data_IF_795752223749
#
_entry.id   IF_795752223749
#
_cell.length_a   1.000
_cell.length_b   1.000
_cell.length_c   1.000
_cell.angle_alpha   90.00
_cell.angle_beta   90.00
_cell.angle_gamma   90.00
#
_symmetry.space_group_name_H-M   'P 1'
#
loop_
_entity.id
_entity.type
_entity.pdbx_description
1 polymer ?
#
# COMPACT_ATOMS: atom_id res chain seq x y z
N UNK A 1 35.48 -56.44 2.56
CA UNK A 1 36.21 -55.97 3.78
C UNK A 1 34.86 -54.57 3.89
N UNK A 2 33.74 -55.06 4.70
CA UNK A 2 32.96 -54.28 5.33
C UNK A 2 33.16 -52.98 6.43
N UNK A 3 32.95 -52.08 6.46
CA UNK A 3 32.89 -50.89 7.26
C UNK A 3 31.17 -50.32 7.79
N UNK A 4 30.96 -50.64 8.56
CA UNK A 4 29.46 -50.53 9.21
C UNK A 4 29.78 -49.00 9.74
N UNK A 5 28.35 -48.08 9.16
CA UNK A 5 28.32 -46.67 9.90
C UNK A 5 27.06 -47.17 11.04
N UNK A 6 27.19 -46.17 12.18
CA UNK A 6 26.85 -46.35 13.67
C UNK A 6 25.38 -45.52 13.54
N UNK A 7 24.42 -45.91 14.02
CA UNK A 7 22.95 -45.25 13.93
C UNK A 7 23.03 -43.90 14.73
N UNK A 8 22.07 -43.15 14.48
CA UNK A 8 21.36 -41.59 14.91
C UNK A 8 20.30 -42.03 16.39
N UNK A 9 21.54 -41.56 17.15
CA UNK A 9 20.22 -41.36 18.10
C UNK A 9 19.29 -40.22 18.75
N UNK A 10 18.32 -40.28 19.10
CA UNK A 10 17.28 -39.74 19.27
C UNK A 10 17.63 -38.88 20.85
N UNK A 11 17.51 -37.50 20.55
CA UNK A 11 17.63 -36.89 21.86
C UNK A 11 16.26 -36.78 22.43
N UNK A 12 15.69 -37.56 23.71
CA UNK A 12 14.93 -37.56 24.51
C UNK A 12 15.29 -36.32 24.90
N UNK A 13 13.87 -35.33 25.04
CA UNK A 13 14.06 -33.88 25.50
C UNK A 13 13.16 -34.40 26.85
N UNK A 14 14.03 -33.99 28.04
CA UNK A 14 14.04 -33.64 29.70
C UNK A 14 13.15 -32.64 30.21
N UNK A 15 11.84 -33.23 30.34
CA UNK A 15 11.28 -32.50 31.41
C UNK A 15 11.66 -32.00 32.84
N UNK A 16 12.13 -30.83 33.00
CA UNK A 16 12.42 -30.55 34.78
C UNK A 16 11.69 -30.02 35.36
N UNK A 17 11.09 -30.62 36.49
CA UNK A 17 9.92 -30.35 37.16
C UNK A 17 10.57 -29.77 37.89
N UNK A 18 10.35 -28.48 38.13
CA UNK A 18 10.86 -27.42 39.74
C UNK A 18 9.55 -27.44 40.42
N UNK A 19 10.02 -27.58 41.93
CA UNK A 19 8.67 -26.96 43.07
C UNK A 19 8.92 -25.88 43.32
N UNK A 20 8.29 -25.22 42.91
CA UNK A 20 8.17 -23.73 44.24
C UNK A 20 7.87 -23.93 45.86
N UNK A 21 8.55 -23.34 46.47
CA UNK A 21 8.55 -23.19 47.83
C UNK A 21 7.13 -23.66 48.96
N UNK A 22 6.15 -23.51 47.84
CA UNK A 22 4.89 -23.72 48.60
C UNK A 22 3.99 -25.24 48.15
N UNK A 23 5.07 -25.80 47.20
CA UNK A 23 4.74 -27.67 47.02
C UNK A 23 4.20 -27.69 45.75
N UNK A 24 3.36 -26.48 45.05
CA UNK A 24 2.77 -26.39 43.38
C UNK A 24 3.68 -26.51 42.66
N UNK A 25 3.14 -27.62 41.83
CA UNK A 25 3.87 -28.12 40.46
C UNK A 25 3.62 -27.11 39.49
N UNK A 26 4.52 -26.26 38.75
CA UNK A 26 4.23 -25.58 38.12
C UNK A 26 5.06 -26.08 36.91
N UNK A 27 4.09 -26.58 35.50
CA UNK A 27 4.65 -26.94 34.28
C UNK A 27 5.32 -26.05 33.45
N UNK A 28 6.70 -25.60 33.84
CA UNK A 28 7.26 -24.47 32.82
C UNK A 28 7.56 -25.31 31.30
N UNK A 29 6.62 -25.36 30.43
CA UNK A 29 6.98 -26.01 28.87
C UNK A 29 6.80 -24.46 28.03
N UNK A 30 7.90 -24.33 27.33
CA UNK A 30 8.16 -23.39 26.51
C UNK A 30 7.30 -23.56 25.35
N UNK A 31 5.77 -23.38 25.51
CA UNK A 31 5.16 -23.55 23.88
C UNK A 31 5.42 -22.68 22.91
N UNK A 32 5.84 -23.40 22.27
CA UNK A 32 6.29 -22.28 20.46
C UNK A 32 4.85 -22.03 20.21
N UNK A 33 4.40 -20.86 21.02
CA UNK A 33 3.67 -20.01 20.16
C UNK A 33 2.64 -19.26 20.73
N UNK A 34 3.12 -18.43 21.24
CA UNK A 34 3.06 -17.01 21.74
C UNK A 34 3.78 -15.65 21.41
N UNK A 35 4.30 -15.31 20.41
CA UNK A 35 5.42 -14.17 20.45
C UNK A 35 4.58 -12.68 20.33
N UNK A 36 2.75 -12.47 20.78
CA UNK A 36 2.14 -11.31 21.11
C UNK A 36 2.85 -11.12 22.10
N UNK A 37 3.98 -10.11 22.97
CA UNK A 37 3.62 -10.27 23.79
C UNK A 37 2.86 -8.08 23.76
N UNK A 38 1.81 -8.47 25.04
CA UNK A 38 0.65 -7.26 25.07
C UNK A 38 1.45 -5.64 24.92
N UNK A 39 2.83 -5.39 24.74
CA UNK A 39 3.00 -3.79 24.55
C UNK A 39 2.97 -3.29 23.69
N UNK A 40 2.24 -3.91 22.20
CA UNK A 40 1.95 -3.22 21.29
C UNK A 40 0.54 -2.32 21.54
N UNK A 41 -0.68 -3.35 22.30
CA UNK A 41 -1.36 -3.14 22.25
C UNK A 41 -1.74 -1.51 22.88
N UNK A 42 -0.68 -1.24 23.64
CA UNK A 42 -0.72 -0.19 25.12
C UNK A 42 -0.57 1.03 24.10
N UNK A 43 0.08 1.17 22.63
CA UNK A 43 -0.02 2.00 21.67
C UNK A 43 -1.50 2.59 20.87
N UNK A 44 -2.22 1.59 20.36
CA UNK A 44 -3.64 2.07 20.06
C UNK A 44 -4.17 2.21 20.58
N UNK A 45 -5.05 4.01 20.09
CA UNK A 45 -6.21 4.02 20.36
C UNK A 45 -7.32 2.93 21.07
N UNK A 46 -8.09 3.23 21.72
CA UNK A 46 -9.42 1.97 22.07
C UNK A 46 -10.11 1.83 20.76
N UNK A 47 -10.16 2.91 20.46
CA UNK A 47 -10.78 2.38 18.75
C UNK A 47 -10.46 1.70 17.59
N UNK A 48 -9.08 2.00 17.46
CA UNK A 48 -8.29 0.85 16.53
C UNK A 48 -8.45 -0.20 16.91
N UNK A 49 -7.67 -0.12 18.36
CA UNK A 49 -7.84 -1.84 18.67
C UNK A 49 -8.75 -2.43 18.37
N UNK A 50 -10.39 -1.82 18.89
CA UNK A 50 -11.54 -2.60 18.88
C UNK A 50 -11.79 -3.09 17.53
N UNK A 51 -11.82 -2.39 16.53
CA UNK A 51 -11.71 -2.69 15.23
C UNK A 51 -10.63 -3.68 14.04
N UNK A 52 -9.71 -3.73 14.64
CA UNK A 52 -8.40 -4.47 14.56
C UNK A 52 -8.91 -5.90 15.33
N UNK A 53 -9.46 -5.76 15.74
CA UNK A 53 -9.78 -7.23 16.62
C UNK A 53 -11.12 -7.72 16.74
N UNK A 54 -11.76 -7.20 15.57
CA UNK A 54 -13.06 -7.51 14.99
C UNK A 54 -13.29 -8.96 14.64
N UNK A 55 -13.57 -9.75 14.67
CA UNK A 55 -13.76 -11.06 13.93
C UNK A 55 -13.75 -11.19 12.22
N UNK A 56 -14.36 -9.71 11.95
CA UNK A 56 -14.41 -9.93 10.15
C UNK A 56 -13.28 -8.88 9.87
N UNK A 57 -12.41 -8.44 10.65
CA UNK A 57 -11.09 -7.95 10.26
C UNK A 57 -10.03 -9.11 10.42
N UNK A 58 -9.86 -9.72 11.31
CA UNK A 58 -8.85 -10.74 11.57
C UNK A 58 -9.24 -11.84 10.67
N UNK A 59 -10.47 -11.95 10.29
CA UNK A 59 -10.40 -13.59 9.10
C UNK A 59 -9.73 -12.42 7.82
N UNK A 60 -9.89 -11.32 7.65
CA UNK A 60 -9.40 -10.95 6.49
C UNK A 60 -8.01 -10.53 6.42
N UNK A 61 -7.36 -10.49 7.65
CA UNK A 61 -6.00 -10.48 8.05
C UNK A 61 -5.29 -11.64 8.02
N UNK A 62 -6.09 -12.47 8.49
CA UNK A 62 -5.78 -14.46 8.17
C UNK A 62 -5.98 -14.40 6.76
N UNK A 63 -7.16 -14.49 6.26
CA UNK A 63 -6.91 -14.62 4.46
C UNK A 63 -5.71 -13.71 3.52
N UNK A 64 -5.18 -12.66 4.47
CA UNK A 64 -4.24 -11.74 3.22
C UNK A 64 -2.87 -12.28 3.77
N UNK A 65 -2.49 -13.63 4.43
CA UNK A 65 -1.29 -13.93 4.87
C UNK A 65 -0.79 -14.70 3.51
N UNK A 66 0.80 -14.36 3.45
CA UNK A 66 1.23 -15.14 1.89
C UNK A 66 2.39 -15.60 2.13
N UNK A 67 2.88 -16.77 1.56
CA UNK A 67 1.96 -17.48 0.30
C UNK A 67 0.99 -18.39 0.93
N UNK A 68 0.40 -19.13 0.36
CA UNK A 68 -1.03 -20.48 0.79
C UNK A 68 0.02 -21.51 1.18
N UNK A 69 -0.49 -21.35 2.56
CA UNK A 69 0.31 -22.54 3.73
C UNK A 69 -1.07 -23.14 3.89
N UNK A 70 -0.70 -24.55 4.53
CA UNK A 70 -1.46 -24.94 5.95
C UNK A 70 -1.76 -24.35 7.17
N UNK A 71 -1.09 -23.69 7.60
CA UNK A 71 -1.00 -22.57 8.66
C UNK A 71 -1.72 -21.23 8.25
N UNK A 72 -1.78 -20.45 7.01
CA UNK A 72 -3.08 -19.97 6.35
C UNK A 72 -3.79 -20.71 6.60
N UNK A 73 -4.40 -21.88 6.14
CA UNK A 73 -5.82 -22.39 6.16
C UNK A 73 -6.26 -22.54 7.48
N UNK A 74 -5.27 -22.72 8.03
CA UNK A 74 -6.17 -23.06 9.83
C UNK A 74 -6.35 -22.26 10.29
N UNK A 75 -5.45 -20.61 9.83
CA UNK A 75 -5.42 -19.40 10.80
C UNK A 75 -7.31 -18.81 9.94
N UNK A 76 -7.12 -19.19 8.84
CA UNK A 76 -8.75 -18.77 7.95
C UNK A 76 -10.01 -19.34 8.91
N UNK A 77 -9.58 -20.78 8.74
CA UNK A 77 -10.50 -21.74 9.63
C UNK A 77 -10.87 -20.91 10.78
N UNK A 78 -10.16 -21.23 11.98
CA UNK A 78 -9.88 -20.36 13.09
C UNK A 78 -10.75 -18.81 13.02
N UNK A 79 -10.32 -18.03 12.69
CA UNK A 79 -10.88 -16.97 11.92
C UNK A 79 -12.38 -17.08 12.03
N UNK A 80 -12.49 -17.35 10.67
CA UNK A 80 -14.15 -18.11 10.36
C UNK A 80 -14.68 -18.37 11.16
N UNK A 81 -14.60 -19.24 12.05
CA UNK A 81 -15.31 -20.15 13.75
C UNK A 81 -15.94 -19.19 14.81
N UNK A 82 -15.85 -17.47 14.16
CA UNK A 82 -16.28 -16.53 14.93
C UNK A 82 -16.78 -15.36 14.27
N UNK A 83 -17.00 -15.74 12.49
CA UNK A 83 -18.50 -14.90 11.64
C UNK A 83 -19.86 -15.42 11.76
N UNK A 84 -20.07 -13.99 12.41
CA UNK A 84 -22.07 -14.22 12.41
C UNK A 84 -22.50 -13.79 11.18
N UNK A 85 -21.78 -12.94 10.63
CA UNK A 85 -22.32 -11.80 9.70
C UNK A 85 -21.34 -12.01 8.32
N UNK A 86 -21.89 -12.76 7.26
CA UNK A 86 -20.78 -12.99 6.25
C UNK A 86 -20.92 -11.35 5.33
N UNK A 87 -22.19 -10.76 5.09
CA UNK A 87 -22.14 -9.70 4.48
C UNK A 87 -21.41 -8.67 4.92
N UNK A 88 -21.42 -8.73 6.26
CA UNK A 88 -20.45 -7.47 6.48
C UNK A 88 -18.94 -7.75 6.66
N UNK A 89 -18.37 -9.71 5.91
CA UNK A 89 -17.00 -9.81 5.86
C UNK A 89 -16.95 -9.08 4.16
N UNK A 90 -17.75 -9.44 3.40
CA UNK A 90 -18.13 -8.93 1.68
C UNK A 90 -17.45 -7.56 1.60
N UNK A 91 -18.34 -6.96 2.64
CA UNK A 91 -18.36 -5.33 2.70
C UNK A 91 -16.87 -5.22 2.81
N UNK A 92 -16.78 -5.73 4.51
CA UNK A 92 -15.53 -5.06 4.71
C UNK A 92 -14.22 -5.54 3.70
N UNK A 93 -14.12 -6.81 3.02
CA UNK A 93 -13.63 -7.01 2.06
C UNK A 93 -13.73 -6.21 0.93
N UNK A 94 -14.76 -5.53 0.55
CA UNK A 94 -14.37 -4.56 -0.42
C UNK A 94 -13.81 -3.48 0.04
N UNK A 95 -14.25 -2.65 0.74
CA UNK A 95 -13.60 -1.71 1.67
C UNK A 95 -11.92 -1.34 1.72
N UNK A 96 -11.65 -2.90 2.25
CA UNK A 96 -9.94 -2.88 2.25
C UNK A 96 -9.37 -3.39 0.88
N UNK A 97 -10.72 -3.89 0.06
CA UNK A 97 -9.80 -3.81 -1.40
C UNK A 97 -8.87 -5.04 -1.38
N UNK A 98 -9.41 -6.15 -0.64
CA UNK A 98 -9.06 -7.52 -0.90
C UNK A 98 -9.95 -8.78 -1.13
N UNK A 99 -11.33 -8.43 -1.65
CA UNK A 99 -11.92 -9.54 -2.37
C UNK A 99 -11.38 -10.81 -3.11
N UNK A 100 -10.23 -10.45 -3.80
CA UNK A 100 -10.09 -11.71 -4.20
C UNK A 100 -8.88 -13.00 -3.90
N UNK A 101 -8.47 -11.99 -2.67
CA UNK A 101 -7.25 -12.48 -1.54
C UNK A 101 -7.96 -13.67 -0.75
N UNK A 102 -9.44 -13.09 0.20
CA UNK A 102 -10.21 -13.44 0.61
C UNK A 102 -11.28 -14.57 -0.02
N UNK A 103 -11.84 -14.29 -1.38
CA UNK A 103 -12.06 -15.37 -1.79
C UNK A 103 -11.27 -16.48 -2.26
N UNK A 104 -9.69 -16.38 -2.16
CA UNK A 104 -8.75 -17.37 -2.97
C UNK A 104 -8.50 -18.22 -1.27
N UNK A 105 -8.34 -17.35 -0.55
CA UNK A 105 -8.11 -18.05 0.83
C UNK A 105 -9.14 -19.05 1.55
N UNK A 106 -10.81 -18.51 1.64
CA UNK A 106 -11.51 -19.38 1.95
C UNK A 106 -11.78 -20.07 1.37
N UNK A 107 -11.44 -20.56 -0.32
CA UNK A 107 -11.63 -21.71 -1.12
C UNK A 107 -10.72 -22.50 -0.57
N UNK A 108 -9.52 -22.09 -0.54
CA UNK A 108 -8.17 -23.02 -0.42
C UNK A 108 -8.18 -23.60 0.67
N UNK A 109 -8.87 -23.10 2.13
CA UNK A 109 -9.28 -23.59 3.34
C UNK A 109 -10.48 -24.45 3.65
N UNK A 110 -10.94 -24.61 2.42
CA UNK A 110 -12.18 -25.54 2.15
C UNK A 110 -13.26 -25.05 3.16
N UNK A 111 -13.77 -23.75 2.88
CA UNK A 111 -14.73 -23.07 4.33
C UNK A 111 -16.45 -22.92 3.04
N UNK A 112 -17.24 -23.48 3.73
CA UNK A 112 -18.56 -23.71 3.12
C UNK A 112 -18.85 -22.46 3.45
N UNK A 113 -19.59 -20.69 2.72
CA UNK A 113 -20.11 -19.79 3.11
C UNK A 113 -21.93 -20.23 2.69
N UNK A 114 -22.65 -18.94 3.25
CA UNK A 114 -23.75 -18.83 2.61
C UNK A 114 -23.89 -18.40 1.09
N UNK A 115 -24.73 -19.00 0.63
CA UNK A 115 -24.94 -18.78 -1.35
C UNK A 115 -24.75 -17.37 -1.70
N UNK A 116 -25.00 -16.31 -0.63
CA UNK A 116 -25.25 -14.95 -1.30
C UNK A 116 -23.66 -14.46 -1.04
N UNK A 117 -23.19 -14.07 -0.01
CA UNK A 117 -21.84 -13.97 0.19
C UNK A 117 -20.95 -14.62 -0.75
N UNK A 118 -20.72 -16.12 -0.53
CA UNK A 118 -19.91 -16.73 -1.82
C UNK A 118 -19.84 -16.01 -3.93
N UNK A 119 -21.02 -16.16 -3.77
CA UNK A 119 -21.44 -15.59 -4.84
C UNK A 119 -21.03 -14.49 -5.32
N UNK A 120 -21.11 -13.28 -4.32
CA UNK A 120 -20.71 -12.04 -3.94
C UNK A 120 -19.22 -12.27 -4.28
N UNK A 121 -18.51 -12.76 -3.52
CA UNK A 121 -17.16 -12.75 -3.07
C UNK A 121 -16.44 -13.54 -4.81
N UNK A 122 -17.01 -14.31 -5.17
CA UNK A 122 -16.67 -15.23 -6.28
C UNK A 122 -16.77 -14.14 -8.24
N UNK A 123 -17.64 -13.35 -7.48
CA UNK A 123 -18.45 -12.45 -8.67
C UNK A 123 -16.97 -11.22 -9.11
N UNK A 124 -16.70 -10.93 -7.33
CA UNK A 124 -15.54 -9.87 -7.21
C UNK A 124 -14.30 -10.46 -7.52
N UNK A 125 -14.05 -11.46 -7.54
CA UNK A 125 -12.69 -11.81 -7.95
C UNK A 125 -12.53 -11.98 -9.54
N UNK A 126 -13.96 -12.86 -9.88
CA UNK A 126 -13.34 -12.79 -11.17
C UNK A 126 -13.15 -11.42 -12.38
N UNK A 127 -14.24 -10.18 -11.37
CA UNK A 127 -14.06 -8.63 -11.95
C UNK A 127 -12.76 -7.94 -11.79
N UNK A 128 -11.88 -8.33 -11.02
CA UNK A 128 -10.63 -8.03 -10.52
C UNK A 128 -9.39 -8.60 -11.49
N UNK A 129 -9.42 -10.10 -11.77
CA UNK A 129 -8.73 -11.00 -12.73
C UNK A 129 -9.38 -10.57 -13.95
N UNK A 130 -10.80 -10.06 -14.11
CA UNK A 130 -10.35 -9.51 -15.81
C UNK A 130 -9.81 -8.26 -16.34
N UNK A 131 -10.18 -7.10 -14.63
CA UNK A 131 -9.86 -5.49 -15.34
C UNK A 131 -8.25 -5.93 -15.16
N UNK A 132 -7.27 -6.89 -14.69
CA UNK A 132 -5.99 -7.20 -14.16
C UNK A 132 -5.58 -7.34 -15.49
N UNK A 133 -6.24 -8.17 -16.50
CA UNK A 133 -5.86 -8.70 -17.54
C UNK A 133 -6.14 -7.58 -18.79
N UNK A 134 -6.99 -6.74 -18.51
CA UNK A 134 -7.50 -5.25 -19.50
C UNK A 134 -5.66 -4.08 -18.58
N UNK A 135 -6.01 -4.41 -17.87
CA UNK A 135 -4.41 -3.40 -17.39
C UNK A 135 -3.29 -4.30 -17.89
N UNK A 136 -2.81 -4.94 -17.74
CA UNK A 136 -1.84 -5.99 -18.44
C UNK A 136 -1.68 -5.45 -19.44
N UNK A 137 -2.53 -5.78 -20.60
CA UNK A 137 -2.71 -5.63 -22.04
C UNK A 137 -1.95 -3.89 -22.27
N UNK A 138 -3.45 -3.30 -21.38
CA UNK A 138 -3.00 -2.01 -21.73
C UNK A 138 -1.41 -1.33 -21.02
N UNK A 139 -0.51 -1.63 -19.62
CA UNK A 139 0.59 -1.32 -19.49
C UNK A 139 1.54 -1.59 -20.74
N UNK A 140 1.58 -2.71 -20.79
CA UNK A 140 2.56 -3.17 -22.33
C UNK A 140 2.46 -2.56 -23.37
N UNK A 141 1.01 -2.14 -23.69
CA UNK A 141 0.56 -1.20 -24.82
C UNK A 141 1.24 0.07 -24.43
N UNK A 142 1.03 0.82 -23.54
CA UNK A 142 1.52 2.18 -23.19
C UNK A 142 2.99 2.04 -23.19
N UNK A 143 3.45 1.39 -22.42
CA UNK A 143 5.16 1.22 -22.20
C UNK A 143 5.93 1.52 -23.72
N UNK A 144 5.03 0.19 -24.96
CA UNK A 144 5.79 0.19 -26.17
C UNK A 144 5.44 1.73 -26.29
N UNK A 145 4.21 1.95 -26.17
CA UNK A 145 3.81 3.57 -27.13
C UNK A 145 4.91 4.56 -26.78
N UNK A 146 5.16 5.03 -25.55
CA UNK A 146 6.19 5.95 -24.79
C UNK A 146 7.90 5.23 -25.54
N UNK A 147 7.86 4.05 -25.29
CA UNK A 147 9.24 3.39 -25.96
C UNK A 147 9.47 3.95 -27.31
N UNK A 148 8.50 3.23 -28.41
CA UNK A 148 8.60 4.52 -30.17
C UNK A 148 8.58 6.00 -29.85
N UNK A 149 8.31 6.74 -29.15
CA UNK A 149 8.79 8.12 -28.60
C UNK A 149 9.71 8.10 -28.18
N UNK A 150 10.60 7.30 -28.05
CA UNK A 150 11.89 7.44 -27.32
C UNK A 150 11.45 8.14 -25.66
N UNK A 151 10.54 7.75 -24.89
CA UNK A 151 9.99 8.23 -23.44
C UNK A 151 10.70 6.85 -22.63
N UNK A 152 11.48 6.46 -21.90
CA UNK A 152 11.43 6.02 -20.84
C UNK A 152 10.24 5.52 -19.93
N UNK A 153 9.82 4.49 -19.64
CA UNK A 153 9.18 4.54 -18.54
C UNK A 153 8.95 3.15 -17.64
N UNK A 154 8.91 3.66 -16.26
CA UNK A 154 8.32 2.22 -15.34
C UNK A 154 6.78 2.17 -14.95
N UNK A 155 6.61 1.03 -14.66
CA UNK A 155 5.42 0.27 -14.16
C UNK A 155 5.97 0.67 -12.46
N UNK A 156 5.44 1.31 -11.93
CA UNK A 156 5.63 1.17 -10.24
C UNK A 156 4.76 0.75 -9.08
N UNK A 157 3.48 0.06 -9.84
CA UNK A 157 2.77 -0.87 -9.46
C UNK A 157 2.13 -1.66 -9.89
N UNK A 158 0.60 -2.00 -9.87
CA UNK A 158 -0.51 -2.55 -10.55
C UNK A 158 0.08 -3.91 -10.79
N UNK A 159 0.02 -4.27 -12.24
CA UNK A 159 0.22 -5.87 -12.76
C UNK A 159 1.40 -6.35 -12.81
N UNK A 160 2.51 -5.16 -12.97
CA UNK A 160 3.87 -5.98 -12.31
C UNK A 160 4.15 -6.56 -10.96
N UNK A 161 3.42 -5.87 -9.97
CA UNK A 161 3.25 -6.43 -8.51
C UNK A 161 2.38 -7.51 -8.38
N UNK A 162 1.35 -7.78 -8.78
CA UNK A 162 0.58 -8.73 -9.05
C UNK A 162 1.43 -10.08 -9.27
N UNK A 163 2.06 -10.25 -10.29
CA UNK A 163 2.51 -11.24 -10.26
C UNK A 163 4.18 -10.95 -9.68
N UNK A 164 4.96 -10.75 -9.29
CA UNK A 164 5.86 -10.69 -8.04
C UNK A 164 5.59 -10.46 -6.70
N UNK A 165 4.17 -10.44 -6.62
CA UNK A 165 3.97 -10.68 -5.02
C UNK A 165 3.01 -12.13 -5.27
N UNK A 166 2.35 -12.34 -5.83
CA UNK A 166 1.12 -13.68 -6.04
C UNK A 166 2.02 -14.30 -7.22
N UNK A 167 2.58 -14.42 -7.91
CA UNK A 167 2.47 -15.46 -9.05
C UNK A 167 1.53 -15.10 -10.24
N UNK A 168 0.20 -14.20 -9.79
CA UNK A 168 -0.79 -14.38 -10.48
C UNK A 168 -1.42 -13.16 -10.58
N UNK A 169 -2.16 -12.69 -11.67
CA UNK A 169 -3.29 -11.42 -11.77
C UNK A 169 -4.78 -11.66 -10.87
N UNK A 170 -4.49 -12.91 -10.59
CA UNK A 170 -5.83 -13.33 -9.92
C UNK A 170 -6.61 -12.63 -8.64
N UNK A 171 -5.61 -12.32 -7.85
CA UNK A 171 -5.85 -12.36 -6.25
C UNK A 171 -5.69 -10.49 -6.05
N UNK A 172 -4.78 -9.98 -6.50
CA UNK A 172 -4.21 -8.26 -6.23
C UNK A 172 -5.70 -7.76 -7.03
N UNK A 173 -6.05 -6.42 -6.24
CA UNK A 173 -6.75 -5.61 -6.81
C UNK A 173 -5.94 -4.19 -7.04
N UNK A 174 -6.05 -4.31 -8.52
CA UNK A 174 -5.58 -3.50 -9.19
C UNK A 174 -6.54 -2.44 -10.03
N UNK A 175 -6.31 -1.04 -9.41
CA UNK A 175 -7.40 0.19 -10.12
C UNK A 175 -6.71 0.94 -11.50
N UNK A 176 -5.24 1.18 -11.00
CA UNK A 176 -4.89 2.18 -12.10
C UNK A 176 -3.33 1.34 -12.61
N UNK A 177 -2.75 2.51 -13.97
CA UNK A 177 -1.58 2.01 -14.50
C UNK A 177 -1.05 3.18 -13.64
N UNK A 178 0.18 2.73 -13.09
CA UNK A 178 1.24 4.30 -12.70
C UNK A 178 2.55 3.94 -13.64
N UNK A 179 2.41 5.01 -14.30
CA UNK A 179 3.89 5.18 -15.31
C UNK A 179 5.14 6.14 -14.66
N UNK A 180 6.00 5.68 -14.66
CA UNK A 180 7.06 6.59 -13.85
C UNK A 180 7.84 7.45 -15.16
N UNK A 181 8.18 8.57 -15.90
CA UNK A 181 8.66 8.78 -16.59
C UNK A 181 9.74 10.02 -16.53
N UNK A 182 10.46 10.46 -17.23
CA UNK A 182 11.30 11.50 -16.97
C UNK A 182 10.33 12.65 -17.01
N UNK A 183 11.01 13.93 -16.04
CA UNK A 183 10.39 15.08 -15.55
C UNK A 183 10.65 15.60 -16.99
N UNK A 184 11.45 15.68 -17.92
CA UNK A 184 12.12 16.83 -19.17
C UNK A 184 10.97 16.05 -20.18
N UNK A 185 10.68 15.00 -19.83
CA UNK A 185 9.67 14.34 -21.15
C UNK A 185 7.96 14.36 -20.89
N UNK A 186 7.67 14.83 -19.65
CA UNK A 186 6.14 14.37 -18.84
C UNK A 186 5.47 15.34 -20.22
N UNK A 187 5.52 16.61 -20.46
CA UNK A 187 4.77 17.49 -21.65
C UNK A 187 4.82 16.80 -23.19
N UNK A 188 5.64 16.25 -23.65
CA UNK A 188 5.68 14.88 -24.80
C UNK A 188 4.78 13.90 -24.32
N UNK A 189 4.88 13.04 -23.40
CA UNK A 189 4.32 12.29 -23.09
C UNK A 189 2.58 12.25 -22.54
N UNK A 190 2.17 13.85 -22.02
CA UNK A 190 1.04 14.23 -22.09
C UNK A 190 0.25 14.12 -23.17
N UNK A 191 1.25 14.85 -24.27
CA UNK A 191 0.54 15.08 -25.74
C UNK A 191 0.84 14.08 -26.45
N UNK A 192 1.47 12.73 -26.39
CA UNK A 192 0.95 11.36 -26.76
C UNK A 192 0.41 11.20 -26.04
N UNK A 193 -0.10 10.99 -25.11
CA UNK A 193 -0.97 9.67 -24.82
C UNK A 193 -3.03 10.54 -24.85
N UNK A 194 -2.67 11.93 -25.50
CA UNK A 194 -3.93 13.18 -25.62
C UNK A 194 -4.52 12.46 -27.12
N UNK A 195 -3.20 12.32 -27.66
CA UNK A 195 -3.35 11.86 -29.30
C UNK A 195 -3.27 10.37 -29.17
N UNK A 196 -3.30 9.35 -27.97
CA UNK A 196 -3.79 8.03 -28.20
C UNK A 196 -5.24 7.91 -27.51
N UNK A 197 -5.81 8.80 -27.69
CA UNK A 197 -7.27 9.22 -27.19
C UNK A 197 -7.72 8.80 -25.73
N UNK A 198 -6.50 9.34 -24.54
CA UNK A 198 -6.73 9.33 -23.49
C UNK A 198 -7.29 10.83 -23.11
N UNK A 199 -7.85 11.31 -22.27
CA UNK A 199 -8.69 12.39 -22.03
C UNK A 199 -7.68 12.58 -20.64
N UNK A 200 -7.18 13.92 -20.57
CA UNK A 200 -6.65 14.50 -18.78
C UNK A 200 -8.04 14.53 -17.88
N UNK A 201 -7.89 13.87 -16.52
CA UNK A 201 -8.76 13.75 -15.92
C UNK A 201 -8.44 14.44 -14.30
N UNK A 202 -7.16 14.89 -14.20
CA UNK A 202 -6.45 15.23 -13.13
C UNK A 202 -5.06 15.96 -13.30
N UNK A 203 -4.81 17.12 -12.79
CA UNK A 203 -5.76 18.03 -12.09
C UNK A 203 -6.94 18.93 -12.46
N UNK A 204 -7.59 18.69 -13.64
CA UNK A 204 -8.35 19.39 -14.50
C UNK A 204 -8.38 18.49 -15.64
N UNK A 205 -9.84 19.09 -16.64
CA UNK A 205 -9.77 17.65 -17.85
C UNK A 205 -9.13 18.97 -18.74
N UNK A 206 -9.08 20.14 -19.00
CA UNK A 206 -8.54 20.76 -19.56
C UNK A 206 -7.06 21.90 -19.20
N UNK A 207 -5.88 21.78 -19.68
CA UNK A 207 -4.79 23.22 -19.58
C UNK A 207 -4.29 23.78 -20.44
N UNK A 208 -4.09 25.02 -20.22
CA UNK A 208 -3.07 25.78 -21.05
C UNK A 208 -2.21 25.38 -21.15
N UNK A 209 -1.15 25.28 -22.14
CA UNK A 209 0.19 25.14 -22.24
C UNK A 209 1.16 25.61 -20.80
N UNK A 210 0.72 27.03 -20.37
CA UNK A 210 1.29 27.82 -19.51
C UNK A 210 1.10 26.75 -17.78
N UNK A 211 -0.11 26.30 -17.53
CA UNK A 211 -0.95 25.52 -16.64
C UNK A 211 -0.21 23.95 -16.73
N UNK A 212 0.35 23.85 -18.04
CA UNK A 212 0.74 22.73 -18.09
C UNK A 212 2.22 22.65 -17.29
N UNK A 213 2.93 23.01 -17.56
CA UNK A 213 4.10 24.02 -17.17
C UNK A 213 4.57 24.00 -15.72
N UNK A 214 3.04 24.33 -14.89
CA UNK A 214 3.02 24.90 -14.05
C UNK A 214 3.10 23.58 -13.51
N UNK A 215 1.92 22.59 -13.72
CA UNK A 215 1.48 21.28 -13.34
C UNK A 215 3.09 20.42 -13.23
N UNK A 216 3.56 20.19 -14.25
CA UNK A 216 4.94 19.45 -14.45
C UNK A 216 5.62 20.23 -13.35
N UNK A 217 6.05 21.33 -13.13
CA UNK A 217 6.77 22.04 -11.46
C UNK A 217 6.24 21.42 -10.42
N UNK A 218 5.00 21.53 -10.10
CA UNK A 218 4.64 21.36 -8.76
C UNK A 218 4.04 20.40 -8.26
N UNK A 219 3.01 19.31 -9.32
CA UNK A 219 2.63 18.67 -8.84
C UNK A 219 3.76 17.21 -9.48
N UNK A 220 3.61 16.02 -9.36
CA UNK A 220 4.50 14.98 -9.22
C UNK A 220 3.70 14.01 -10.54
N UNK A 221 2.46 14.19 -10.54
CA UNK A 221 1.73 13.43 -11.44
C UNK A 221 0.61 14.46 -12.07
N UNK A 222 0.19 13.57 -12.99
CA UNK A 222 -1.39 13.63 -13.45
C UNK A 222 -2.20 12.45 -14.02
N UNK A 223 -3.34 11.98 -13.82
CA UNK A 223 -4.29 11.16 -14.28
C UNK A 223 -4.71 11.58 -15.89
N UNK A 224 -4.90 10.47 -16.07
CA UNK A 224 -5.67 10.32 -17.62
C UNK A 224 -6.64 8.95 -17.70
N UNK A 225 -7.76 8.81 -18.38
CA UNK A 225 -8.80 8.46 -18.46
C UNK A 225 -8.90 7.92 -19.98
N UNK A 226 -8.68 6.43 -20.33
CA UNK A 226 -9.21 6.12 -21.71
C UNK A 226 -10.93 5.99 -21.78
N UNK A 227 -11.37 6.73 -22.60
CA UNK A 227 -13.34 5.87 -22.21
C UNK A 227 -13.88 4.96 -23.06
N UNK A 228 -12.52 4.81 -24.12
CA UNK A 228 -12.90 3.47 -24.89
C UNK A 228 -12.25 2.18 -24.19
N UNK A 229 -11.43 2.35 -23.54
CA UNK A 229 -10.67 1.24 -22.69
C UNK A 229 -10.70 0.90 -21.47
N UNK A 230 -11.40 1.77 -20.75
CA UNK A 230 -11.59 1.90 -19.49
C UNK A 230 -10.38 2.12 -18.63
N UNK A 231 -9.31 2.43 -19.06
CA UNK A 231 -8.11 2.55 -18.21
C UNK A 231 -7.76 3.67 -17.36
N UNK A 232 -7.62 3.73 -16.69
CA UNK A 232 -6.90 4.81 -15.90
C UNK A 232 -5.86 4.55 -15.73
N UNK A 233 -4.96 6.24 -15.78
CA UNK A 233 -3.45 5.97 -16.09
C UNK A 233 -2.75 7.27 -15.04
N UNK A 234 -2.06 6.83 -14.37
CA UNK A 234 -1.58 8.16 -13.52
C UNK A 234 0.32 7.98 -13.95
N UNK A 235 0.15 9.24 -15.03
CA UNK A 235 1.51 9.64 -15.47
C UNK A 235 2.45 10.30 -14.89
N UNK A 236 3.67 9.78 -13.81
CA UNK A 236 4.29 10.54 -12.89
C UNK A 236 5.64 10.81 -13.17
N UNK A 237 6.37 11.55 -12.57
CA UNK A 237 8.06 12.30 -12.82
C UNK A 237 8.45 12.06 -11.73
N UNK A 238 7.88 11.75 -10.17
CA UNK A 238 8.17 11.97 -9.42
C UNK A 238 7.48 10.80 -8.42
N UNK A 239 8.55 9.86 -7.91
CA UNK A 239 7.97 8.76 -6.88
C UNK A 239 7.61 9.31 -5.33
N UNK A 240 7.58 10.68 -5.32
CA UNK A 240 6.97 11.07 -3.97
C UNK A 240 7.03 12.87 -4.16
N UNK A 241 5.91 13.43 -3.10
CA UNK A 241 5.88 14.84 -3.29
C UNK A 241 7.21 15.46 -2.43
N UNK A 242 7.61 15.10 -1.37
CA UNK A 242 8.91 15.18 -0.71
C UNK A 242 10.13 14.43 -1.31
N UNK A 243 11.07 15.13 -2.29
CA UNK A 243 12.73 15.08 -2.52
C UNK A 243 13.65 14.36 -1.83
N UNK A 244 13.17 14.22 -0.15
CA UNK A 244 14.60 13.41 0.77
C UNK A 244 13.82 12.27 0.94
N UNK A 245 12.57 11.75 0.09
CA UNK A 245 11.89 10.16 0.08
C UNK A 245 12.49 9.66 -1.18
N UNK A 246 12.85 8.41 -0.95
CA UNK A 246 13.41 7.94 -2.32
C UNK A 246 14.22 8.48 -3.07
N UNK A 247 15.20 9.16 -2.69
CA UNK A 247 16.39 10.03 -3.04
C UNK A 247 16.69 8.44 -4.32
N UNK A 248 17.37 9.45 -5.63
CA UNK A 248 17.47 8.66 -6.40
C UNK A 248 16.88 7.65 -7.29
N UNK A 249 15.63 7.58 -7.01
CA UNK A 249 15.03 7.00 -7.61
C UNK A 249 13.81 7.84 -8.52
N UNK A 250 14.13 7.04 -9.91
CA UNK A 250 13.22 7.89 -10.89
C UNK A 250 13.68 6.81 -12.14
N UNK A 251 12.78 7.95 -13.16
CA UNK A 251 13.03 7.05 -14.42
C UNK A 251 14.14 6.31 -14.77
N UNK A 252 15.36 6.65 -14.35
CA UNK A 252 16.91 5.71 -15.00
C UNK A 252 16.90 4.71 -14.05
N UNK A 253 15.94 4.50 -13.30
CA UNK A 253 16.21 3.82 -11.83
C UNK A 253 16.49 1.98 -12.41
N UNK A 254 17.84 1.20 -12.13
CA UNK A 254 17.91 -0.08 -12.31
C UNK A 254 16.28 -0.49 -12.68
N UNK A 255 16.04 -1.26 -13.49
CA UNK A 255 14.57 -1.89 -13.62
C UNK A 255 14.68 -3.52 -14.06
N UNK A 256 13.25 -4.37 -13.44
CA UNK A 256 13.24 -5.56 -14.15
C UNK A 256 11.86 -5.85 -15.02
N UNK A 257 12.53 -7.02 -15.73
CA UNK A 257 10.95 -6.91 -16.36
C UNK A 257 10.41 -8.29 -16.06
N UNK A 258 9.09 -8.45 -15.82
CA UNK A 258 7.97 -8.95 -15.58
C UNK A 258 7.23 -9.51 -16.52
N UNK A 259 7.69 -11.22 -16.81
CA UNK A 259 6.07 -11.36 -17.77
C UNK A 259 4.77 -11.77 -17.11
N UNK A 260 3.88 -11.09 -17.76
CA UNK A 260 2.67 -11.04 -16.84
C UNK A 260 1.76 -11.96 -17.38
N UNK A 261 1.68 -12.20 -18.94
CA UNK A 261 0.95 -13.28 -19.63
C UNK A 261 2.22 -13.78 -20.70
N UNK A 262 1.61 -14.91 -20.95
CA UNK A 262 2.54 -15.11 -22.56
C UNK A 262 2.39 -14.22 -23.36
N UNK A 263 3.92 -13.43 -23.46
CA UNK A 263 4.68 -12.67 -24.97
C UNK A 263 4.15 -11.44 -24.34
N UNK A 264 3.56 -10.94 -22.69
CA UNK A 264 3.59 -9.69 -22.36
C UNK A 264 4.07 -9.66 -21.33
N UNK A 265 5.57 -8.69 -21.41
CA UNK A 265 6.41 -8.40 -20.08
C UNK A 265 6.39 -6.96 -19.90
N UNK A 266 6.16 -6.22 -18.41
CA UNK A 266 6.29 -5.07 -18.38
C UNK A 266 7.76 -4.70 -17.51
N UNK A 267 8.20 -3.28 -17.48
CA UNK A 267 9.15 -3.04 -16.89
C UNK A 267 8.72 -2.26 -15.77
N UNK A 268 9.16 -2.62 -14.46
CA UNK A 268 8.98 -2.02 -13.15
C UNK A 268 10.49 -1.72 -12.40
N UNK A 269 10.55 -0.72 -11.40
CA UNK A 269 11.29 -0.85 -10.58
C UNK A 269 12.30 -2.25 -10.22
N UNK A 270 13.51 -2.03 -10.09
CA UNK A 270 14.24 -3.44 -9.13
C UNK A 270 14.15 -3.60 -7.73
N UNK A 271 14.42 -4.87 -7.45
CA UNK A 271 13.20 -5.27 -5.96
C UNK A 271 13.65 -4.30 -4.67
N UNK A 272 15.12 -3.85 -5.06
CA UNK A 272 14.77 -2.85 -3.29
C UNK A 272 14.45 -1.86 -3.31
N UNK A 273 14.45 -1.36 -4.90
CA UNK A 273 13.45 0.27 -4.94
C UNK A 273 12.09 0.03 -5.14
N UNK A 274 11.90 -1.16 -5.63
CA UNK A 274 10.01 -1.21 -5.41
C UNK A 274 9.98 -1.48 -3.67
N UNK A 275 10.68 -2.40 -2.99
CA UNK A 275 10.45 -2.54 -1.93
C UNK A 275 10.21 -1.28 -1.06
N UNK A 276 11.43 0.05 -1.75
CA UNK A 276 11.09 1.23 -0.82
C UNK A 276 10.20 2.02 -1.38
N UNK A 277 9.83 2.11 -2.29
CA UNK A 277 8.53 2.81 -3.21
C UNK A 277 7.48 2.13 -2.50
N UNK A 278 6.95 0.80 -2.31
CA UNK A 278 5.92 0.43 -1.31
C UNK A 278 5.49 0.93 0.05
N UNK A 279 6.72 1.02 0.25
CA UNK A 279 6.47 1.34 1.76
C UNK A 279 6.34 2.77 1.68
N UNK A 280 6.89 3.68 1.49
CA UNK A 280 6.51 5.09 0.79
C UNK A 280 5.14 5.19 0.41
N UNK A 281 4.60 4.76 -0.51
CA UNK A 281 3.31 4.68 -0.92
C UNK A 281 2.32 4.23 0.15
N UNK A 282 2.53 3.31 0.80
CA UNK A 282 1.67 3.28 1.91
C UNK A 282 1.82 3.88 2.89
N UNK A 283 2.81 4.45 3.48
CA UNK A 283 2.94 5.52 4.58
C UNK A 283 1.88 6.34 4.39
N UNK A 284 2.70 7.00 2.70
CA UNK A 284 2.10 8.33 2.29
C UNK A 284 0.39 8.29 2.53
N UNK A 285 -0.27 6.80 2.07
CA UNK A 285 -1.87 6.85 2.44
C UNK A 285 -1.93 6.48 3.44
N UNK A 286 -1.60 6.93 4.48
CA UNK A 286 -1.47 6.02 6.10
C UNK A 286 -2.13 4.46 6.17
N UNK A 287 -1.22 3.72 5.08
CA UNK A 287 -1.99 2.21 5.05
C UNK A 287 -3.45 2.04 5.42
N UNK A 288 -4.70 2.57 4.97
CA UNK A 288 -5.57 3.01 5.56
C UNK A 288 -6.17 1.96 4.83
N UNK A 289 -6.08 0.97 3.98
CA UNK A 289 -6.06 -0.25 3.24
C UNK A 289 -5.62 -1.63 3.52
N UNK A 290 -5.96 -2.09 3.90
CA UNK A 290 -5.28 -3.40 3.60
C UNK A 290 -4.47 -4.13 2.55
N UNK A 291 -4.66 -3.97 1.44
CA UNK A 291 -4.38 -4.38 0.34
C UNK A 291 -2.94 -3.92 -0.29
N UNK A 292 -2.77 -2.89 0.99
CA UNK A 292 -1.51 -2.47 0.27
C UNK A 292 -0.41 -2.77 1.42
N UNK A 293 -0.37 -3.50 2.37
CA UNK A 293 0.12 -4.68 3.55
C UNK A 293 0.34 -5.46 3.32
N UNK A 294 -1.02 -6.21 2.46
CA UNK A 294 -0.76 -7.49 1.79
C UNK A 294 -0.31 -7.53 0.40
N UNK A 295 -0.07 -6.27 0.35
CA UNK A 295 0.78 -7.01 -1.27
C UNK A 295 2.48 -6.70 -1.14
N UNK A 296 2.84 -6.07 -0.14
CA UNK A 296 4.06 -5.74 0.31
C UNK A 296 4.41 -6.84 0.94
N UNK A 297 3.70 -7.28 2.16
CA UNK A 297 3.54 -8.64 2.51
C UNK A 297 3.95 -9.95 1.78
N UNK A 298 3.04 -10.41 0.99
CA UNK A 298 3.42 -11.17 -0.55
C UNK A 298 4.61 -10.77 -1.32
N UNK A 299 4.66 -9.26 -1.39
CA UNK A 299 5.92 -9.08 -2.08
C UNK A 299 7.59 -9.75 -1.55
N UNK A 300 7.64 -9.59 -0.23
CA UNK A 300 8.76 -9.64 0.63
C UNK A 300 8.95 -11.25 0.83
N UNK A 301 7.38 -12.05 0.70
CA UNK A 301 7.84 -13.23 0.95
C UNK A 301 8.09 -14.22 0.10
N UNK A 302 7.40 -14.02 -1.52
CA UNK A 302 7.43 -14.50 -2.59
C UNK A 302 8.94 -14.01 -3.57
N UNK A 303 9.38 -13.32 -3.23
CA UNK A 303 11.11 -13.11 -3.19
C UNK A 303 12.39 -13.87 -2.32
N UNK A 304 11.93 -14.31 -1.35
CA UNK A 304 12.87 -14.34 0.04
C UNK A 304 13.81 -13.68 0.08
N UNK A 305 13.04 -12.43 0.21
CA UNK A 305 14.28 -11.14 0.39
C UNK A 305 14.93 -11.20 1.64
N UNK A 306 15.43 -10.41 2.08
CA UNK A 306 16.38 -9.95 3.37
C UNK A 306 15.48 -9.15 3.80
N UNK A 307 14.80 -9.18 4.63
CA UNK A 307 14.27 -7.85 5.42
C UNK A 307 15.48 -7.05 6.13
N UNK A 308 16.02 -7.75 6.58
CA UNK A 308 17.51 -6.47 6.97
C UNK A 308 17.92 -5.84 5.50
N UNK A 309 18.46 -6.23 5.06
CA UNK A 309 18.62 -5.64 3.33
C UNK A 309 17.74 -4.56 2.90
N UNK A 310 16.56 -4.89 2.76
CA UNK A 310 15.71 -4.41 2.22
C UNK A 310 15.24 -2.77 2.92
N UNK A 311 15.09 -3.22 4.87
CA UNK A 311 15.06 -1.98 5.32
C UNK A 311 16.31 -1.17 5.61
N UNK A 312 17.52 -1.39 5.24
CA UNK A 312 18.89 -0.57 5.08
C UNK A 312 18.62 0.25 4.25
N UNK A 313 18.91 -0.66 2.94
CA UNK A 313 18.36 0.34 1.43
C UNK A 313 17.38 0.95 1.75
N UNK A 314 16.23 0.74 1.89
CA UNK A 314 15.09 1.78 2.13
C UNK A 314 15.62 2.95 3.02
N UNK A 315 16.44 2.47 4.44
CA UNK A 315 16.65 3.85 5.26
C UNK A 315 18.15 4.55 4.52
N UNK A 316 18.55 4.09 3.41
CA UNK A 316 20.05 5.01 2.33
C UNK A 316 19.04 6.06 1.42
N UNK A 317 17.83 5.33 1.30
CA UNK A 317 16.76 6.04 0.01
C UNK A 317 15.97 7.10 1.07
N UNK A 318 16.15 6.98 2.46
CA UNK A 318 15.41 8.60 3.13
C UNK A 318 14.02 8.03 3.81
N UNK A 319 13.86 5.99 3.30
CA UNK A 319 12.57 5.98 3.84
C UNK A 319 12.48 4.83 4.96
N UNK A 320 13.50 4.98 5.60
CA UNK A 320 13.85 4.14 6.56
C UNK A 320 12.33 3.94 7.76
N UNK A 321 12.09 4.89 7.68
CA UNK A 321 10.59 5.21 8.84
C UNK A 321 9.26 4.44 8.06
N UNK A 322 9.04 4.61 7.06
CA UNK A 322 8.51 4.11 6.41
C UNK A 322 8.24 2.77 6.24
N UNK A 323 9.56 2.28 5.88
CA UNK A 323 9.81 0.50 5.79
C UNK A 323 9.94 0.12 6.96
N UNK A 324 10.14 1.03 8.35
CA UNK A 324 9.95 0.45 9.64
C UNK A 324 8.45 0.00 10.24
N UNK A 325 7.89 1.41 9.77
CA UNK A 325 6.33 0.80 9.63
C UNK A 325 5.50 -0.01 9.34
N UNK A 326 6.06 -0.47 7.92
CA UNK A 326 5.30 -1.65 7.02
C UNK A 326 5.58 -2.62 7.53
N UNK A 327 7.00 -3.05 8.11
CA UNK A 327 7.15 -4.52 8.78
C UNK A 327 6.88 -4.50 10.17
N UNK A 328 6.76 -3.50 10.93
CA UNK A 328 5.86 -4.08 12.11
C UNK A 328 4.76 -4.42 11.91
N UNK A 329 3.75 -3.92 10.86
CA UNK A 329 1.95 -3.60 10.65
C UNK A 329 2.16 -5.29 9.81
N UNK A 330 3.19 -5.77 8.96
CA UNK A 330 3.19 -6.93 8.35
C UNK A 330 3.30 -8.03 9.44
N UNK A 331 4.53 -7.79 10.39
CA UNK A 331 4.64 -8.69 11.45
C UNK A 331 2.99 -8.81 12.05
N UNK A 332 2.72 -8.11 12.43
CA UNK A 332 1.47 -7.87 13.44
C UNK A 332 0.29 -8.68 13.07
N UNK A 333 -0.07 -7.86 11.68
CA UNK A 333 -1.09 -8.88 10.70
C UNK A 333 -0.93 -9.88 10.06
N UNK A 334 0.34 -10.00 9.77
CA UNK A 334 0.12 -11.29 8.57
C UNK A 334 1.61 -12.28 9.03
N UNK A 335 2.11 -12.33 10.57
CA UNK A 335 2.71 -13.21 11.29
C UNK A 335 4.25 -13.05 10.45
N UNK A 336 4.18 -12.05 10.09
CA UNK A 336 5.75 -11.72 8.56
C UNK A 336 6.97 -11.92 10.22
N UNK A 337 7.61 -13.23 10.00
CA UNK A 337 8.90 -12.90 10.41
C UNK A 337 10.03 -12.15 10.68
N UNK A 338 10.47 -11.60 11.84
CA UNK A 338 11.56 -10.41 11.52
C UNK A 338 12.47 -10.99 12.56
N UNK A 339 13.86 -11.00 11.82
CA UNK A 339 14.48 -11.33 13.08
C UNK A 339 14.71 -9.95 14.39
N UNK A 340 15.16 -10.79 15.11
CA UNK A 340 15.26 -10.49 16.79
C UNK A 340 15.37 -8.58 16.71
N UNK A 341 16.79 -8.38 16.37
CA UNK A 341 17.64 -7.27 16.62
C UNK A 341 16.60 -6.00 15.79
N UNK A 342 16.46 -6.49 13.98
CA UNK A 342 15.40 -5.24 13.74
C UNK A 342 13.85 -5.27 14.39
N UNK A 343 13.73 -6.41 14.87
CA UNK A 343 12.04 -5.92 15.58
C UNK A 343 12.46 -5.03 16.79
N UNK A 344 13.08 -5.28 17.87
CA UNK A 344 13.46 -4.41 18.72
C UNK A 344 13.93 -3.00 18.21
N UNK A 345 14.70 -2.83 17.74
CA UNK A 345 15.47 -1.50 16.62
C UNK A 345 14.34 -0.75 16.68
N UNK A 346 13.27 -1.16 15.48
CA UNK A 346 12.12 -0.62 15.12
C UNK A 346 10.88 -0.40 15.93
N UNK A 347 10.64 -0.98 17.15
CA UNK A 347 9.67 -1.26 18.63
C UNK A 347 10.13 0.04 19.34
N UNK A 348 11.77 0.30 19.13
CA UNK A 348 12.29 1.44 20.18
C UNK A 348 12.11 2.41 19.23
N UNK A 349 12.31 2.78 18.33
CA UNK A 349 12.07 3.67 17.33
C UNK A 349 10.66 4.43 17.38
N UNK A 350 10.66 6.21 18.45
CA UNK A 350 9.44 6.45 19.27
C UNK A 350 8.59 6.92 17.70
N UNK A 351 9.00 7.52 16.32
CA UNK A 351 8.35 8.12 14.92
C UNK A 351 7.66 6.44 14.44
N UNK A 352 7.82 5.37 14.68
CA UNK A 352 8.08 4.52 13.68
C UNK A 352 6.79 3.60 14.89
N UNK A 353 6.28 3.69 16.32
CA UNK A 353 5.57 3.49 17.11
C UNK A 353 4.21 4.58 16.50
N UNK A 354 4.97 6.13 16.69
CA UNK A 354 3.51 7.23 16.27
C UNK A 354 2.91 6.57 14.63
N UNK A 355 3.94 6.54 13.76
CA UNK A 355 2.98 5.97 12.24
C UNK A 355 2.05 4.61 12.14
N UNK A 356 3.42 3.80 12.90
CA UNK A 356 2.30 2.80 13.35
C UNK A 356 0.87 2.54 13.95
N UNK A 357 0.68 3.61 14.71
CA UNK A 357 -0.80 4.15 15.59
C UNK A 357 -1.52 4.81 14.55
N UNK A 358 -1.18 5.82 13.89
CA UNK A 358 -2.21 6.35 12.75
C UNK A 358 -2.04 5.60 11.74
N UNK A 359 -1.66 4.46 11.33
CA UNK A 359 -1.63 3.69 10.31
C UNK A 359 -3.49 2.30 10.46
N UNK A 360 -3.02 2.33 12.25
CA UNK A 360 -4.11 0.89 12.76
C UNK A 360 -5.43 2.46 12.80
N UNK A 361 -5.40 3.57 12.92
CA UNK A 361 -6.43 4.70 13.34
C UNK A 361 -7.10 4.56 11.65
N UNK A 362 -6.30 5.14 10.97
CA UNK A 362 -6.96 4.69 9.20
C UNK A 362 -7.48 3.99 9.20
N UNK A 363 -7.15 2.61 9.34
CA UNK A 363 -7.85 1.24 8.48
C UNK A 363 -9.11 0.53 9.19
N UNK A 364 -9.07 1.02 10.73
CA UNK A 364 -10.13 1.31 11.26
C UNK A 364 -11.09 1.97 11.05
N UNK A 365 -11.06 3.66 10.97
CA UNK A 365 -11.66 4.55 9.85
C UNK A 365 -12.32 3.97 8.73
N UNK A 366 -11.57 3.39 7.50
CA UNK A 366 -11.96 2.85 6.49
C UNK A 366 -12.48 1.89 6.35
N UNK A 367 -12.79 0.67 7.70
CA UNK A 367 -13.10 -0.18 7.63
C UNK A 367 -14.64 0.06 8.33
N UNK A 368 -14.79 1.02 8.53
CA UNK A 368 -16.29 1.31 9.43
C UNK A 368 -17.33 2.51 7.84
N UNK A 369 -16.56 2.66 6.88
CA UNK A 369 -17.18 2.95 5.74
C UNK A 369 -16.68 4.66 5.36
N UNK A 370 -15.78 5.31 6.77
CA UNK A 370 -15.78 6.38 6.31
C UNK A 370 -14.76 7.01 5.26
N UNK A 371 -15.35 7.47 4.49
CA UNK A 371 -15.06 8.35 2.80
C UNK A 371 -14.44 7.40 1.57
N UNK A 372 -15.60 7.46 0.46
CA UNK A 372 -15.40 6.89 -0.57
C UNK A 372 -14.52 7.94 -1.35
N UNK A 373 -13.50 7.40 -1.96
CA UNK A 373 -12.81 8.46 -2.84
C UNK A 373 -11.73 9.82 -2.53
N UNK A 374 -11.03 9.97 -2.41
CA UNK A 374 -10.42 11.81 -2.12
C UNK A 374 -10.73 12.10 -1.53
N UNK A 375 -10.38 12.37 0.06
CA UNK A 375 -11.04 13.27 1.10
C UNK A 375 -12.14 13.27 1.86
N UNK A 376 -12.87 12.05 1.83
CA UNK A 376 -13.77 11.41 2.68
C UNK A 376 -13.64 11.22 4.15
N UNK A 377 -12.76 11.25 4.46
CA UNK A 377 -12.47 11.31 6.79
C UNK A 377 -12.94 12.62 6.56
N UNK A 378 -13.53 12.95 8.05
CA UNK A 378 -14.06 13.68 9.14
C UNK A 378 -13.01 14.35 9.18
N UNK A 379 -13.18 15.83 9.15
CA UNK A 379 -12.09 16.69 9.88
C UNK A 379 -10.88 16.17 10.19
N UNK A 380 -10.87 15.52 11.76
CA UNK A 380 -9.99 14.85 12.74
C UNK A 380 -9.01 13.76 11.56
N UNK A 381 -9.61 13.11 10.93
CA UNK A 381 -8.70 12.18 9.89
C UNK A 381 -7.79 13.01 8.86
N UNK A 382 -8.71 13.86 8.02
CA UNK A 382 -7.49 14.76 7.31
C UNK A 382 -6.52 15.34 7.78
N UNK A 383 -6.35 15.98 9.00
CA UNK A 383 -6.37 16.55 9.59
C UNK A 383 -4.62 15.58 10.13
N UNK A 384 -4.93 14.71 11.08
CA UNK A 384 -4.14 12.84 11.47
C UNK A 384 -3.63 13.02 9.89
N UNK A 385 -3.84 13.01 8.60
CA UNK A 385 -3.28 12.25 7.49
C UNK A 385 -2.02 12.98 7.32
N UNK A 386 -2.86 14.75 6.87
CA UNK A 386 -1.62 15.36 7.18
C UNK A 386 -0.50 15.51 8.01
N UNK A 387 -0.89 15.62 9.26
CA UNK A 387 0.36 15.85 9.89
C UNK A 387 1.34 14.39 10.03
N UNK A 388 0.43 13.39 9.62
CA UNK A 388 1.37 11.84 9.21
C UNK A 388 2.43 12.53 8.45
N UNK A 389 2.33 13.10 7.41
CA UNK A 389 3.37 13.68 6.55
C UNK A 389 4.84 13.65 6.83
N UNK A 390 4.58 14.40 7.86
CA UNK A 390 5.71 15.40 8.62
C UNK A 390 6.42 14.29 9.74
N UNK A 391 6.31 13.13 9.50
CA UNK A 391 6.62 12.13 10.31
C UNK A 391 6.83 11.03 9.57
N UNK A 392 6.94 10.71 8.16
CA UNK A 392 7.55 10.05 7.01
C UNK A 392 9.38 10.17 7.51
N UNK A 393 10.35 11.14 7.56
CA UNK A 393 11.11 11.44 7.73
C UNK A 393 11.98 12.36 8.98
N UNK A 394 13.29 12.18 8.27
CA UNK A 394 13.92 13.07 10.21
C UNK A 394 14.87 14.68 9.11
N UNK A 395 14.74 15.03 10.11
CA UNK A 395 16.37 16.61 10.15
C UNK A 395 15.55 17.26 8.96
N UNK A 396 16.44 18.57 9.63
CA UNK A 396 15.72 19.49 8.96
C UNK A 396 15.60 19.92 7.15
N UNK A 397 16.60 19.14 6.16
CA UNK A 397 16.17 19.18 5.10
C UNK A 397 14.47 18.47 4.46
N UNK A 398 14.46 17.28 4.89
CA UNK A 398 12.98 16.80 4.87
C UNK A 398 11.77 17.87 5.87
N UNK A 399 11.82 18.18 6.42
CA UNK A 399 10.91 19.24 7.36
C UNK A 399 10.97 20.34 6.33
N UNK A 400 11.39 20.85 5.97
CA UNK A 400 11.75 21.95 5.32
C UNK A 400 11.21 21.86 3.59
N UNK A 401 11.36 20.76 2.93
CA UNK A 401 11.30 20.32 2.00
C UNK A 401 9.66 19.58 1.86
N UNK A 402 9.05 19.16 3.17
CA UNK A 402 7.59 18.93 3.63
C UNK A 402 6.59 20.18 3.62
N UNK A 403 7.19 21.00 4.18
CA UNK A 403 6.48 22.38 4.16
C UNK A 403 6.19 22.97 2.82
N UNK A 404 7.64 23.34 2.13
CA UNK A 404 7.00 23.19 0.76
C UNK A 404 6.20 22.25 -0.46
N UNK A 405 6.35 21.46 -0.03
CA UNK A 405 5.17 20.90 -0.59
C UNK A 405 3.73 20.66 0.10
N UNK A 406 3.93 21.05 1.17
CA UNK A 406 2.80 21.28 2.05
C UNK A 406 1.73 23.00 1.58
N UNK A 407 3.14 23.44 1.06
CA UNK A 407 2.89 25.35 0.88
C UNK A 407 2.56 25.60 -0.53
N UNK A 408 2.16 24.74 -1.61
CA UNK A 408 1.56 24.90 -2.88
C UNK A 408 0.48 23.86 -3.12
N UNK A 409 -0.29 24.29 -3.17
CA UNK A 409 -1.32 23.37 -3.92
C UNK A 409 -1.72 23.59 -5.47
N UNK A 410 -1.43 22.31 -6.23
CA UNK A 410 -1.61 22.44 -7.94
C UNK A 410 -3.34 23.16 -8.24
N UNK A 411 -4.08 22.33 -7.38
CA UNK A 411 -5.37 23.32 -7.24
C UNK A 411 -5.48 24.63 -7.47
N UNK A 412 -4.69 25.37 -6.91
CA UNK A 412 -4.39 26.68 -6.32
C UNK A 412 -3.96 27.24 -7.51
N UNK A 413 -2.49 26.39 -8.39
CA UNK A 413 -1.90 26.61 -9.33
C UNK A 413 -2.90 27.24 -10.53
N UNK A 414 -3.70 26.03 -10.79
CA UNK A 414 -4.05 25.90 -11.76
C UNK A 414 -5.86 27.11 -11.54
N UNK A 415 -6.37 27.38 -10.32
CA UNK A 415 -7.41 27.97 -9.97
C UNK A 415 -6.69 29.68 -10.43
N UNK A 416 -5.51 30.27 -9.84
CA UNK A 416 -5.12 30.91 -10.40
C UNK A 416 -3.77 31.31 -10.83
N UNK A 417 -3.71 31.00 -11.83
CA UNK A 417 -2.42 30.85 -12.71
C UNK A 417 -1.44 32.11 -12.94
N UNK A 418 -1.07 32.26 -11.68
CA UNK A 418 0.40 33.43 -11.49
C UNK A 418 1.42 33.14 -12.32
N UNK A 419 2.17 34.28 -12.67
CA UNK A 419 3.37 34.18 -13.55
C UNK A 419 4.17 34.07 -13.33
N UNK A 420 5.35 33.22 -13.37
CA UNK A 420 6.76 32.64 -12.55
C UNK A 420 7.06 33.12 -11.06
N UNK A 421 7.59 34.81 -11.54
CA UNK A 421 7.75 35.59 -10.16
C UNK A 421 7.15 35.93 -9.36
N UNK A 422 5.99 35.68 -9.27
CA UNK A 422 5.14 35.74 -8.22
C UNK A 422 4.61 34.33 -7.09
N UNK A 423 5.03 33.64 -8.16
CA UNK A 423 4.65 31.93 -7.94
C UNK A 423 5.10 31.73 -6.12
N UNK A 424 5.78 32.95 -5.58
CA UNK A 424 6.17 32.92 -4.06
C UNK A 424 4.99 33.23 -3.16
N UNK A 425 3.70 33.89 -3.72
CA UNK A 425 2.78 34.19 -3.51
C UNK A 425 1.28 33.24 -2.92
N UNK A 426 1.78 31.88 -3.77
CA UNK A 426 1.27 30.99 -3.56
C UNK A 426 1.03 30.01 -1.76
N UNK A 427 2.45 30.03 -1.20
CA UNK A 427 1.88 29.80 -0.07
C UNK A 427 1.03 30.78 0.91
N UNK A 428 0.69 31.89 0.75
CA UNK A 428 -0.04 33.24 1.30
C UNK A 428 -1.23 33.34 0.55
N UNK A 429 -1.31 32.99 -0.77
CA UNK A 429 -2.79 32.58 -0.66
C UNK A 429 -3.61 31.81 -0.78
N UNK A 430 -2.83 30.15 -0.38
CA UNK A 430 -3.47 28.88 -0.40
C UNK A 430 -4.54 29.11 0.46
N UNK A 431 -4.94 29.30 1.86
CA UNK A 431 -6.04 29.29 2.77
C UNK A 431 -7.29 30.37 1.85
N UNK A 432 -6.96 32.04 1.35
CA UNK A 432 -8.03 32.50 0.61
C UNK A 432 -8.17 31.86 -0.82
N UNK A 433 -7.81 31.23 -1.23
CA UNK A 433 -8.32 30.29 -2.15
C UNK A 433 -8.69 29.05 -1.63
N UNK A 434 -8.71 28.56 -0.92
CA UNK A 434 -9.39 27.41 -0.13
C UNK A 434 -10.38 27.88 0.25
N UNK A 435 -10.69 28.81 1.00
CA UNK A 435 -12.11 29.60 1.36
C UNK A 435 -12.68 30.07 0.24
N UNK A 436 -12.39 30.86 -0.53
CA UNK A 436 -13.08 30.97 -2.08
C UNK A 436 -13.91 29.92 -2.78
N UNK A 437 -12.62 28.74 -2.99
CA UNK A 437 -13.76 27.69 -3.81
C UNK A 437 -14.44 26.95 -2.82
N UNK A 438 -14.42 26.98 -1.15
CA UNK A 438 -15.38 26.19 -0.22
C UNK A 438 -16.77 26.99 -0.42
N UNK A 439 -16.63 28.47 -0.47
CA UNK A 439 -18.07 29.59 -1.05
C UNK A 439 -18.29 29.39 -2.50
N UNK A 440 -17.74 29.29 -3.37
CA UNK A 440 -18.11 29.10 -4.63
C UNK A 440 -18.49 27.58 -5.02
N UNK A 441 -18.39 26.25 -4.09
CA UNK A 441 -18.97 25.30 -4.28
C UNK A 441 -20.47 25.70 -4.55
N UNK A 442 -21.29 24.57 -4.91
CA UNK A 442 -23.01 24.59 -5.67
C UNK A 442 -22.94 23.79 -4.14
N UNK A 443 -24.22 24.32 -3.23
CA UNK A 443 -23.79 23.68 -2.32
C UNK A 443 -25.21 22.27 -2.59
N UNK A 444 -24.61 20.70 -1.88
CA UNK A 444 -25.11 19.65 -2.40
C UNK A 444 -26.86 19.79 -2.58
N UNK A 445 -27.50 19.07 -3.57
CA UNK A 445 -28.99 19.38 -4.21
C UNK A 445 -29.79 18.58 -2.74
N UNK A 446 -29.93 19.40 -1.88
CA UNK A 446 -30.51 19.07 -0.48
C UNK A 446 -31.30 17.75 -0.76
N UNK A 447 -30.79 16.74 0.16
CA UNK A 447 -31.82 15.58 0.68
C UNK A 447 -33.32 15.78 1.05
N UNK A 448 -34.23 15.83 0.22
CA UNK A 448 -35.60 15.88 0.66
C UNK A 448 -35.55 15.05 1.66
N UNK A 449 -36.40 15.73 2.37
CA UNK A 449 -36.78 14.57 3.71
C UNK A 449 -37.42 13.80 3.70
#
# INVERSE_FOLDING_TARGET
MARSQPPFGGAEEGWLLARDPDGRSRLHGNAPGDPVSRPALDILGRRAAGVLASPEFLLLAACCRWPPSQSRNSAVRGAAGSIVDWDAVVLAAQRQRVAGLVHDALTAAGMQLPAAPAAELARRAQAIFRKNLLLAAETYRLQTLLDAAAIPSIALKGVALAQLAYGSLKVKHTHDIDLLIPPDRALAAMALLERDGYALSFPASHLSEAQRRAVVRYSREVAFIHPGRGAFTELQWRVADNPQLLKEVHAGSPVQNVVVADGVSVRTLARDDLFAYLCVHGAHHAWSRLKWLADLNAFITATDADVVHLHRHAQAKGAGLCSGQALLLCQRLFALPLPYGLAAELQETGRVRKLYAIAADAMADRSRGGGGGGGGGGAPAVWRDFWAQFLLGRGWPFFAAQCRAASVGIIDVISLPLPPFLHFLYPLLRLPLWLWRRAAAPSPPGRSR
#
